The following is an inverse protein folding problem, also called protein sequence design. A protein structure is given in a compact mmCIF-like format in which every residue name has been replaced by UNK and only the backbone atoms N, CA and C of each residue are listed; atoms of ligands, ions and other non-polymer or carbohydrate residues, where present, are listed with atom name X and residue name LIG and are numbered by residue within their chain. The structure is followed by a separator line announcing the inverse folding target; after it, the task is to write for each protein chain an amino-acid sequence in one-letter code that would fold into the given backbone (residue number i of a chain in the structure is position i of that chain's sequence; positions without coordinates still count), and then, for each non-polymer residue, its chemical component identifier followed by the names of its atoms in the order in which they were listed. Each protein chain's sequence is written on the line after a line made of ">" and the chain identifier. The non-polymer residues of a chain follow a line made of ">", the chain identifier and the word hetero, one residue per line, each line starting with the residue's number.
data_IF_617063879937
#
_entry.id   IF_617063879937
#
_cell.length_a   1.000
_cell.length_b   1.000
_cell.length_c   1.000
_cell.angle_alpha   90.00
_cell.angle_beta   90.00
_cell.angle_gamma   90.00
#
_symmetry.space_group_name_H-M   'P 1'
#
loop_
_entity.id
_entity.type
_entity.pdbx_description
1 polymer ?
#
# COMPACT_ATOMS: atom_id res chain seq x y z
N UNK A 1 -19.03 13.06 2.77
CA UNK A 1 -18.32 12.42 1.80
C UNK A 1 -17.57 12.38 3.20
N UNK A 2 -16.95 11.08 3.14
CA UNK A 2 -15.79 11.23 4.02
C UNK A 2 -14.45 10.71 3.51
N UNK A 3 -13.24 11.30 3.13
CA UNK A 3 -12.19 11.00 2.26
C UNK A 3 -11.27 10.39 3.16
N UNK A 4 -11.69 8.89 3.26
CA UNK A 4 -10.55 8.07 3.83
C UNK A 4 -9.06 8.37 3.09
N UNK A 5 -7.77 8.58 3.43
CA UNK A 5 -7.03 8.70 2.64
C UNK A 5 -6.81 6.97 2.67
N UNK A 6 -6.38 7.15 1.08
CA UNK A 6 -5.89 5.82 0.26
C UNK A 6 -4.58 5.51 0.61
N UNK A 7 -4.88 4.49 1.37
CA UNK A 7 -3.43 3.96 1.17
C UNK A 7 -2.70 2.34 0.62
N UNK A 8 -1.61 2.80 -0.29
CA UNK A 8 -1.29 2.00 -1.28
C UNK A 8 -0.06 1.61 -0.78
N UNK A 9 0.29 0.41 -1.04
CA UNK A 9 1.77 0.10 -0.39
C UNK A 9 2.09 -1.08 -1.30
N UNK A 10 3.72 -0.26 -1.94
CA UNK A 10 4.22 -0.75 -3.19
C UNK A 10 5.63 -0.99 -3.07
N UNK A 11 6.14 -2.66 -3.08
CA UNK A 11 7.52 -3.12 -3.05
C UNK A 11 7.59 -2.99 -4.69
N UNK A 12 9.25 -2.45 -4.52
CA UNK A 12 9.91 -2.15 -5.20
C UNK A 12 11.13 -3.33 -5.35
N UNK A 13 11.99 -3.70 -6.24
CA UNK A 13 12.58 -4.93 -5.73
C UNK A 13 13.69 -5.06 -7.47
N UNK A 14 14.97 -4.24 -7.05
CA UNK A 14 15.71 -4.19 -7.93
C UNK A 14 16.32 -5.24 -8.81
N UNK A 15 16.36 -5.73 -9.97
CA UNK A 15 17.01 -6.59 -10.65
C UNK A 15 19.05 -5.91 -10.66
N UNK A 16 19.59 -6.08 -9.97
CA UNK A 16 20.95 -5.95 -10.34
C UNK A 16 22.26 -6.93 -10.87
N UNK A 17 22.49 -7.01 -12.00
CA UNK A 17 23.17 -8.01 -12.56
C UNK A 17 22.83 -8.76 -13.08
N UNK A 18 23.10 -10.28 -13.74
CA UNK A 18 23.29 -11.47 -14.08
C UNK A 18 22.93 -12.59 -12.79
N UNK A 19 23.24 -12.14 -11.85
CA UNK A 19 22.88 -12.85 -10.32
C UNK A 19 21.25 -12.61 -9.94
N UNK A 20 20.84 -13.88 -9.30
CA UNK A 20 19.65 -14.09 -8.52
C UNK A 20 19.54 -12.71 -7.46
N UNK A 21 21.00 -12.86 -6.71
CA UNK A 21 21.53 -13.03 -5.16
C UNK A 21 21.66 -11.32 -4.61
N UNK A 22 21.22 -10.71 -5.14
CA UNK A 22 21.62 -9.24 -4.55
C UNK A 22 20.02 -8.38 -4.66
N UNK A 23 19.18 -8.99 -4.66
CA UNK A 23 17.76 -8.59 -4.27
C UNK A 23 17.27 -7.36 -2.99
N UNK A 24 18.07 -6.27 -2.92
CA UNK A 24 17.41 -5.23 -2.32
C UNK A 24 16.24 -5.16 -2.53
N UNK A 25 15.21 -4.98 -1.43
CA UNK A 25 13.80 -4.86 -1.50
C UNK A 25 13.51 -3.66 -0.93
N UNK A 26 12.65 -2.34 -0.91
CA UNK A 26 12.42 -1.75 -0.34
C UNK A 26 10.72 -1.00 -0.74
N UNK A 27 9.70 -0.63 0.24
CA UNK A 27 8.64 -0.43 0.28
C UNK A 27 8.46 0.95 0.21
N UNK A 28 7.86 1.29 -0.47
CA UNK A 28 6.86 2.63 -1.02
C UNK A 28 5.55 3.12 -0.41
N UNK A 29 4.78 3.92 0.54
CA UNK A 29 3.68 3.73 0.66
C UNK A 29 3.27 4.90 0.08
N UNK A 30 1.60 4.75 -0.93
CA UNK A 30 1.42 5.95 -0.99
C UNK A 30 -0.11 6.80 0.13
N UNK A 31 -0.01 8.23 -0.19
CA UNK A 31 -1.09 8.53 0.56
C UNK A 31 -1.59 9.64 0.17
N UNK A 32 -2.93 10.59 0.61
CA UNK A 32 -3.58 11.59 0.24
C UNK A 32 -2.37 12.53 1.04
N UNK A 33 -2.30 13.94 0.19
CA UNK A 33 -1.02 14.74 0.67
C UNK A 33 -1.67 15.65 1.98
N UNK A 34 -3.69 15.54 1.91
CA UNK A 34 -3.56 16.05 3.47
C UNK A 34 -3.47 14.97 4.50
N UNK A 35 -2.58 14.05 4.38
CA UNK A 35 -1.85 13.20 5.56
C UNK A 35 -0.32 13.45 5.53
N UNK A 36 -0.04 14.84 5.21
CA UNK A 36 1.28 14.62 4.80
C UNK A 36 1.49 15.54 6.39
N UNK A 37 0.82 16.11 7.31
CA UNK A 37 1.14 16.41 8.77
C UNK A 37 1.07 15.56 9.57
N UNK A 38 0.31 14.42 9.51
CA UNK A 38 0.06 13.30 10.40
C UNK A 38 1.99 12.37 9.62
N UNK A 39 2.12 11.97 9.06
CA UNK A 39 3.03 11.48 8.38
C UNK A 39 4.63 12.39 8.79
N UNK A 40 4.70 13.81 9.17
CA UNK A 40 5.61 14.10 9.51
C UNK A 40 5.61 13.62 11.02
N UNK A 41 4.12 14.19 11.88
CA UNK A 41 4.18 14.24 13.34
C UNK A 41 4.76 12.58 13.47
N UNK A 42 4.10 11.47 13.12
CA UNK A 42 4.58 10.13 13.10
C UNK A 42 5.80 9.71 13.52
N UNK A 43 6.81 10.85 12.72
CA UNK A 43 8.11 10.21 12.94
C UNK A 43 8.76 11.52 13.99
N UNK A 44 8.01 12.48 14.39
CA UNK A 44 8.66 13.46 15.76
C UNK A 44 9.73 14.18 14.94
N UNK A 45 9.71 14.11 13.26
CA UNK A 45 11.30 14.79 12.78
C UNK A 45 11.21 15.91 12.50
N UNK A 46 12.95 16.13 12.21
CA UNK A 46 13.26 17.82 11.67
C UNK A 46 13.35 17.06 10.08
N UNK A 47 12.70 17.84 9.60
CA UNK A 47 12.79 18.20 8.02
C UNK A 47 14.35 18.70 8.04
N UNK A 48 14.77 17.77 7.41
CA UNK A 48 16.59 17.68 7.13
C UNK A 48 16.97 18.72 5.65
N UNK A 49 16.46 18.16 4.43
CA UNK A 49 16.20 18.23 3.11
C UNK A 49 15.01 18.72 2.45
N UNK A 50 14.87 19.60 1.52
CA UNK A 50 13.56 19.54 0.78
C UNK A 50 14.43 20.35 -0.62
N UNK A 51 14.31 19.22 -2.05
CA UNK A 51 14.54 19.96 -3.08
C UNK A 51 13.53 19.07 -3.99
N UNK A 52 13.53 20.10 -5.56
CA UNK A 52 13.27 18.92 -6.62
C UNK A 52 14.26 18.29 -6.98
N UNK A 53 13.35 17.26 -7.65
CA UNK A 53 13.97 16.15 -8.39
C UNK A 53 13.04 15.95 -9.77
N UNK A 54 13.35 15.29 -11.07
CA UNK A 54 12.53 14.73 -11.84
C UNK A 54 11.24 14.40 -11.45
N UNK A 55 11.03 13.72 -10.72
CA UNK A 55 9.84 13.35 -10.32
C UNK A 55 8.92 14.29 -9.26
N UNK A 56 9.05 14.75 -9.09
CA UNK A 56 8.34 16.09 -7.54
C UNK A 56 9.45 16.45 -7.07
N UNK A 57 8.68 17.10 -5.83
CA UNK A 57 9.45 17.85 -4.50
C UNK A 57 9.63 16.48 -3.85
N UNK A 58 10.92 15.98 -3.13
CA UNK A 58 11.34 15.94 -2.63
C UNK A 58 11.68 16.18 -1.22
N UNK A 59 11.00 15.78 0.01
CA UNK A 59 11.44 15.92 1.68
C UNK A 59 11.74 14.75 2.08
N UNK A 60 13.04 15.41 2.89
CA UNK A 60 13.39 14.01 4.32
C UNK A 60 13.65 14.55 5.62
N UNK A 61 13.66 13.95 6.52
CA UNK A 61 13.20 14.27 7.64
C UNK A 61 14.03 13.13 8.76
N UNK A 62 14.94 13.59 9.53
CA UNK A 62 15.31 12.54 10.31
C UNK A 62 14.37 12.43 11.36
N UNK A 63 14.43 10.88 11.59
CA UNK A 63 13.32 10.63 12.50
C UNK A 63 13.68 10.45 14.16
N UNK A 64 12.58 10.70 15.44
CA UNK A 64 13.07 11.11 16.58
C UNK A 64 13.50 9.58 17.21
N UNK A 65 12.06 8.66 16.66
CA UNK A 65 12.40 7.26 16.94
C UNK A 65 11.87 6.41 15.73
N UNK A 66 12.56 5.39 15.28
CA UNK A 66 13.90 5.09 15.53
C UNK A 66 14.97 6.51 15.16
N UNK A 67 16.06 6.71 15.82
CA UNK A 67 17.09 7.56 15.61
C UNK A 67 17.56 7.28 14.07
N UNK A 68 18.17 6.36 13.91
CA UNK A 68 18.88 5.89 12.73
C UNK A 68 17.90 5.98 11.49
N UNK A 69 16.85 6.43 11.50
CA UNK A 69 15.69 5.74 10.14
C UNK A 69 15.66 7.87 9.88
N UNK A 70 15.56 8.03 8.32
CA UNK A 70 15.12 9.25 7.55
C UNK A 70 13.35 8.23 6.88
N UNK A 71 12.93 9.66 7.09
CA UNK A 71 11.49 9.32 6.43
C UNK A 71 11.60 10.58 5.33
N UNK A 72 10.72 9.05 4.22
CA UNK A 72 11.32 10.37 2.93
C UNK A 72 9.87 10.90 2.03
N UNK A 73 9.52 11.78 1.75
CA UNK A 73 8.51 11.58 0.85
C UNK A 73 8.77 12.16 -0.43
N UNK A 74 8.35 11.94 -1.40
CA UNK A 74 8.10 12.37 -3.08
C UNK A 74 6.69 13.46 -2.99
N UNK A 75 6.41 14.25 -3.13
CA UNK A 75 4.90 15.05 -3.10
C UNK A 75 4.58 15.30 -4.47
N UNK A 76 3.27 14.76 -4.69
CA UNK A 76 3.25 15.54 -5.91
C UNK A 76 1.53 16.44 -5.79
N UNK A 77 0.98 16.89 -6.32
CA UNK A 77 -0.27 17.48 -6.59
C UNK A 77 -1.68 17.22 -5.49
N UNK A 78 -1.74 15.99 -5.48
CA UNK A 78 -2.64 15.60 -4.70
C UNK A 78 -2.60 14.04 -3.46
N UNK A 79 -1.10 14.18 -4.16
CA UNK A 79 -0.79 12.69 -3.42
C UNK A 79 0.70 12.60 -2.71
N UNK A 80 1.64 11.99 -2.08
CA UNK A 80 2.28 11.16 -1.89
C UNK A 80 2.94 10.28 -1.46
N UNK A 81 4.22 9.82 -2.42
CA UNK A 81 4.80 8.40 -1.93
C UNK A 81 5.78 8.78 -0.91
N UNK A 82 6.43 8.02 0.05
CA UNK A 82 6.73 7.85 1.29
C UNK A 82 7.63 6.56 1.63
N UNK A 83 8.69 6.71 2.42
CA UNK A 83 9.24 5.46 2.88
C UNK A 83 10.06 5.84 4.29
N UNK A 84 10.63 4.52 5.23
CA UNK A 84 11.27 4.40 6.18
C UNK A 84 12.75 4.02 5.41
N UNK A 85 14.17 4.69 5.91
CA UNK A 85 15.09 4.12 5.12
C UNK A 85 16.32 4.40 6.40
N UNK A 86 16.96 3.37 6.26
CA UNK A 86 17.79 3.14 7.62
C UNK A 86 19.47 3.04 7.73
N UNK A 87 20.13 4.16 8.39
CA UNK A 87 21.20 4.12 8.55
C UNK A 87 22.21 2.45 9.02
N UNK A 88 23.17 1.94 8.40
CA UNK A 88 24.53 3.22 8.07
C UNK A 88 24.20 3.11 6.69
N UNK A 89 22.89 2.34 5.54
CA UNK A 89 22.96 1.82 4.46
C UNK A 89 22.51 3.19 3.40
N UNK A 90 21.71 4.33 3.58
CA UNK A 90 21.37 5.23 2.84
C UNK A 90 21.74 6.30 3.04
N UNK A 91 22.29 6.71 2.03
CA UNK A 91 22.66 8.53 2.05
C UNK A 91 21.10 8.92 1.59
N UNK A 92 21.52 10.58 1.31
CA UNK A 92 20.55 11.01 0.32
C UNK A 92 20.40 10.92 -0.81
N UNK A 93 21.82 10.43 -1.38
CA UNK A 93 21.42 10.19 -2.87
C UNK A 93 20.67 8.40 -3.32
N UNK A 94 20.71 8.04 -2.85
CA UNK A 94 20.12 6.54 -2.40
C UNK A 94 18.65 6.10 -2.71
N UNK A 95 18.17 7.65 -0.88
CA UNK A 95 16.43 8.17 -1.50
C UNK A 95 16.25 8.67 -2.66
N UNK A 96 17.03 9.49 -3.35
CA UNK A 96 17.04 9.87 -4.69
C UNK A 96 16.72 9.23 -5.63
N UNK A 97 17.61 8.19 -6.16
CA UNK A 97 17.91 7.16 -6.29
C UNK A 97 16.15 6.19 -6.60
N UNK A 98 16.28 5.71 -4.92
CA UNK A 98 14.89 5.11 -4.93
C UNK A 98 13.46 5.64 -5.87
N UNK A 99 13.49 7.14 -5.18
CA UNK A 99 11.79 7.82 -6.04
C UNK A 99 12.21 8.15 -7.90
N UNK A 100 13.41 8.56 -8.07
CA UNK A 100 14.22 8.69 -9.68
C UNK A 100 13.57 7.58 -9.91
N UNK A 101 14.02 6.09 -9.44
CA UNK A 101 13.54 5.08 -10.75
C UNK A 101 12.23 4.99 -11.16
N UNK A 102 11.44 5.03 -10.73
CA UNK A 102 10.46 5.24 -11.05
C UNK A 102 9.07 6.44 -11.77
N UNK A 103 8.29 6.06 -12.65
CA UNK A 103 7.43 7.05 -13.21
C UNK A 103 6.14 7.19 -12.65
N UNK A 104 5.94 8.41 -11.64
CA UNK A 104 4.93 9.06 -11.40
C UNK A 104 3.67 8.81 -12.08
N UNK A 105 2.73 8.68 -11.46
CA UNK A 105 1.63 9.73 -12.38
C UNK A 105 0.45 10.03 -11.36
N UNK A 106 0.09 11.30 -10.93
CA UNK A 106 -0.21 11.92 -9.13
C UNK A 106 -2.04 12.30 -10.22
N UNK A 107 -2.78 12.17 -10.11
CA UNK A 107 -4.36 12.39 -10.40
C UNK A 107 -5.17 13.36 -9.21
N UNK A 108 -6.60 13.40 -8.87
CA UNK A 108 -6.81 13.70 -7.76
C UNK A 108 -7.66 12.38 -7.29
N UNK A 109 -7.81 11.39 -8.37
CA UNK A 109 -8.04 10.09 -8.35
C UNK A 109 -7.13 9.21 -7.78
N UNK A 110 -6.09 9.27 -7.52
CA UNK A 110 -4.68 8.13 -6.64
C UNK A 110 -3.63 8.77 -8.06
N UNK A 111 -2.87 8.36 -7.09
CA UNK A 111 -1.43 8.17 -7.48
C UNK A 111 -1.12 6.65 -7.92
N UNK A 112 -0.16 6.33 -8.96
CA UNK A 112 0.71 5.34 -9.76
C UNK A 112 2.03 5.52 -9.96
N UNK A 113 2.32 4.41 -9.48
CA UNK A 113 3.66 4.13 -9.87
C UNK A 113 4.31 3.08 -11.21
N UNK A 114 4.98 3.50 -12.23
CA UNK A 114 5.65 2.47 -13.34
C UNK A 114 7.05 2.22 -13.49
N UNK A 115 7.65 0.56 -13.31
CA UNK A 115 8.96 0.95 -13.24
C UNK A 115 9.89 1.25 -14.18
N UNK A 116 10.98 2.05 -14.11
CA UNK A 116 11.81 2.22 -15.04
C UNK A 116 12.11 1.03 -16.24
N UNK A 117 12.62 1.49 -17.51
CA UNK A 117 12.78 -0.07 -18.64
C UNK A 117 13.79 -0.70 -17.62
N UNK A 118 14.92 -0.51 -16.89
CA UNK A 118 15.49 -1.07 -15.82
C UNK A 118 15.38 -2.20 -15.00
N UNK A 119 13.90 -2.05 -14.32
CA UNK A 119 13.48 -2.33 -13.41
C UNK A 119 12.00 -3.00 -13.08
N UNK A 120 11.57 -3.88 -12.23
CA UNK A 120 11.01 -4.72 -12.08
C UNK A 120 9.70 -4.31 -10.18
N UNK A 121 8.71 -4.08 -10.36
CA UNK A 121 8.11 -3.83 -9.56
C UNK A 121 7.06 -5.16 -9.31
N UNK A 122 7.35 -6.16 -8.32
CA UNK A 122 7.45 -7.27 -8.20
C UNK A 122 6.26 -7.74 -6.72
N UNK A 123 5.95 -6.44 -6.43
CA UNK A 123 3.92 -6.68 -4.94
C UNK A 123 3.52 -4.98 -5.20
N UNK A 124 2.93 -4.95 -5.36
CA UNK A 124 1.73 -3.98 -5.03
C UNK A 124 0.61 -4.52 -4.15
N UNK A 125 0.06 -3.43 -3.24
CA UNK A 125 -0.97 -3.90 -2.37
C UNK A 125 -1.65 -3.04 -2.54
N UNK A 126 -2.81 -2.92 -1.92
CA UNK A 126 -3.08 -1.65 -1.49
C UNK A 126 -4.28 -1.93 -0.70
N UNK A 127 -4.29 -0.90 0.36
CA UNK A 127 -5.20 -1.08 1.67
C UNK A 127 -6.44 0.39 2.09
N UNK A 128 -7.20 -0.27 2.16
CA UNK A 128 -8.21 0.60 2.35
C UNK A 128 -8.81 0.20 3.56
N UNK A 129 -8.61 1.78 4.64
CA UNK A 129 -9.71 1.94 5.52
C UNK A 129 -10.99 1.82 5.21
N UNK A 130 -12.35 1.43 5.29
CA UNK A 130 -13.78 1.41 4.90
C UNK A 130 -14.78 2.02 6.07
N UNK A 131 -15.10 3.12 5.91
CA UNK A 131 -15.43 3.53 7.33
C UNK A 131 -16.83 2.63 7.47
N UNK A 132 -16.78 2.40 9.11
CA UNK A 132 -17.62 1.23 9.61
C UNK A 132 -17.91 -0.16 8.74
N UNK A 133 -16.82 -0.86 7.76
CA UNK A 133 -16.95 -1.84 7.91
C UNK A 133 -15.69 -2.35 7.99
N UNK A 134 -14.40 -1.80 8.11
CA UNK A 134 -12.84 -2.29 8.36
C UNK A 134 -11.93 -1.88 7.24
N UNK A 135 -10.85 -2.86 7.58
CA UNK A 135 -9.46 -2.72 6.49
C UNK A 135 -10.05 -3.63 5.36
N UNK A 136 -9.62 -3.12 4.24
CA UNK A 136 -9.77 -3.76 2.61
C UNK A 136 -8.17 -3.84 2.08
N UNK A 137 -7.89 -5.30 2.01
CA UNK A 137 -6.28 -5.38 1.48
C UNK A 137 -6.35 -6.36 0.54
N UNK A 138 -5.98 -5.29 -0.40
CA UNK A 138 -6.25 -6.37 -2.20
C UNK A 138 -4.88 -6.12 -2.90
N UNK A 139 -4.36 -7.94 -3.60
CA UNK A 139 -3.63 -7.97 -4.08
C UNK A 139 -3.72 -8.54 -5.63
N UNK A 140 -3.19 -8.64 -6.33
CA UNK A 140 -2.90 -9.51 -7.31
C UNK A 140 -3.39 -10.41 -7.12
N UNK A 141 -4.48 -11.26 -8.25
CA UNK A 141 -4.63 -12.91 -8.08
C UNK A 141 -3.63 -14.02 -8.57
N UNK A 142 -2.82 -13.05 -9.39
CA UNK A 142 -1.64 -13.64 -9.88
C UNK A 142 -0.51 -13.86 -8.32
N UNK A 143 -0.28 -13.00 -7.29
CA UNK A 143 0.86 -13.24 -6.47
C UNK A 143 -0.16 -14.00 -5.61
N UNK A 144 -1.62 -13.70 -4.80
CA UNK A 144 -2.59 -14.38 -4.06
C UNK A 144 -2.85 -15.75 -4.41
N UNK A 145 -2.46 -16.26 -5.57
CA UNK A 145 -3.45 -17.29 -6.02
C UNK A 145 -3.22 -18.98 -5.01
N UNK A 146 -2.48 -18.79 -4.23
CA UNK A 146 -2.58 -19.90 -3.23
C UNK A 146 -3.41 -19.35 -1.80
N UNK A 147 -3.67 -18.30 -1.99
CA UNK A 147 -4.78 -18.02 -1.03
C UNK A 147 -6.72 -18.27 -1.41
N UNK A 148 -6.77 -18.63 -2.72
CA UNK A 148 -7.97 -18.78 -3.10
C UNK A 148 -8.01 -20.25 -3.29
N UNK A 149 -9.41 -20.37 -2.39
CA UNK A 149 -9.97 -21.83 -1.70
C UNK A 149 -10.31 -22.45 -3.47
N UNK A 150 -10.14 -23.82 -3.24
CA UNK A 150 -10.58 -24.79 -4.59
C UNK A 150 -11.93 -25.11 -4.39
N UNK A 151 -12.89 -24.45 -4.02
CA UNK A 151 -13.92 -24.41 -3.24
C UNK A 151 -15.16 -23.55 -3.57
N UNK A 152 -16.41 -23.87 -4.63
CA UNK A 152 -17.19 -22.11 -4.69
C UNK A 152 -17.66 -21.48 -3.33
N UNK A 153 -17.12 -20.33 -3.68
CA UNK A 153 -17.30 -19.08 -2.49
C UNK A 153 -19.22 -18.81 -2.77
N UNK A 154 -19.74 -17.88 -2.37
CA UNK A 154 -20.52 -16.86 -2.73
C UNK A 154 -20.69 -16.08 -3.75
N UNK A 155 -21.34 -16.42 -4.45
CA UNK A 155 -21.48 -15.72 -6.07
C UNK A 155 -22.03 -14.04 -5.65
N UNK A 156 -20.66 -13.11 -5.91
CA UNK A 156 -20.98 -11.73 -5.63
C UNK A 156 -20.99 -11.33 -7.36
N UNK A 157 -21.59 -9.65 -7.18
CA UNK A 157 -21.57 -9.33 -8.75
C UNK A 157 -20.20 -9.41 -9.51
N UNK A 158 -19.21 -9.02 -9.09
CA UNK A 158 -17.54 -9.13 -9.54
C UNK A 158 -16.92 -10.05 -9.10
N UNK A 159 -17.53 -11.40 -8.28
CA UNK A 159 -16.52 -12.27 -8.36
C UNK A 159 -17.51 -13.04 -7.17
N UNK A 160 -16.23 -13.96 -6.48
CA UNK A 160 -17.02 -14.80 -4.96
C UNK A 160 -16.55 -14.45 -3.65
N UNK A 161 -17.02 -14.47 -2.67
CA UNK A 161 -16.79 -14.80 -1.46
C UNK A 161 -16.70 -15.75 -0.45
N UNK A 162 -15.37 -16.40 0.28
CA UNK A 162 -15.80 -16.88 1.26
C UNK A 162 -15.04 -15.92 2.53
N UNK A 163 -15.55 -16.91 3.39
CA UNK A 163 -14.73 -16.95 4.79
C UNK A 163 -13.82 -17.79 5.47
N UNK A 164 -12.87 -16.75 5.69
CA UNK A 164 -11.76 -17.13 6.10
C UNK A 164 -11.14 -17.89 8.03
N UNK A 165 -10.50 -18.54 8.06
CA UNK A 165 -10.85 -18.96 9.44
C UNK A 165 -10.22 -17.85 9.95
N UNK A 166 -10.85 -17.95 11.03
CA UNK A 166 -10.50 -17.17 12.66
C UNK A 166 -9.11 -16.75 13.03
N UNK A 167 -8.15 -15.52 12.99
CA UNK A 167 -7.02 -15.19 13.17
C UNK A 167 -7.22 -15.94 14.87
N UNK A 168 -5.96 -16.39 15.32
CA UNK A 168 -5.35 -16.54 16.52
C UNK A 168 -5.54 -15.51 17.79
N UNK A 169 -6.06 -14.49 17.11
CA UNK A 169 -6.29 -13.14 17.93
C UNK A 169 -7.37 -12.87 18.43
N UNK A 170 -8.26 -13.77 18.51
CA UNK A 170 -9.56 -13.20 18.69
C UNK A 170 -10.69 -12.81 18.09
N UNK A 171 -9.93 -12.08 16.95
CA UNK A 171 -10.45 -11.19 16.07
C UNK A 171 -11.58 -12.18 15.23
N UNK A 172 -12.54 -11.37 14.68
CA UNK A 172 -13.46 -11.47 13.61
C UNK A 172 -12.85 -12.70 12.63
N UNK A 173 -13.58 -13.11 11.61
CA UNK A 173 -13.47 -13.95 10.84
C UNK A 173 -13.43 -13.18 9.35
N UNK A 174 -11.68 -12.84 9.06
CA UNK A 174 -11.77 -12.13 7.81
C UNK A 174 -12.82 -12.87 5.96
N UNK A 175 -13.49 -11.64 5.77
CA UNK A 175 -13.85 -12.31 4.23
C UNK A 175 -12.79 -12.34 3.31
N UNK A 176 -12.54 -13.00 1.83
CA UNK A 176 -12.03 -13.20 0.80
C UNK A 176 -12.75 -12.66 -0.14
N UNK A 177 -12.31 -11.80 -0.97
CA UNK A 177 -13.61 -11.80 -2.13
C UNK A 177 -12.50 -11.73 -3.30
N UNK A 178 -12.81 -12.64 -4.51
CA UNK A 178 -11.74 -13.00 -5.07
C UNK A 178 -12.27 -12.50 -6.86
N UNK A 179 -11.97 -11.69 -7.29
CA UNK A 179 -12.97 -11.08 -8.83
C UNK A 179 -11.37 -12.01 -10.17
N UNK A 180 -11.58 -11.44 -11.41
CA UNK A 180 -11.11 -12.32 -12.52
C UNK A 180 -9.38 -11.49 -12.03
N UNK A 181 -9.02 -10.56 -11.96
CA UNK A 181 -7.77 -10.16 -11.43
C UNK A 181 -7.32 -9.83 -10.37
N UNK A 182 -7.84 -9.95 -9.31
CA UNK A 182 -7.73 -9.27 -8.21
C UNK A 182 -8.26 -10.64 -6.89
N UNK A 183 -7.34 -10.07 -5.65
CA UNK A 183 -7.89 -10.90 -4.45
C UNK A 183 -7.89 -10.01 -3.52
N UNK A 184 -9.05 -9.79 -2.59
CA UNK A 184 -9.11 -8.95 -1.31
C UNK A 184 -9.51 -9.24 -0.57
N UNK A 185 -9.00 -9.08 0.97
CA UNK A 185 -9.26 -9.84 2.07
C UNK A 185 -9.95 -8.54 2.64
N UNK A 186 -11.05 -9.09 2.96
CA UNK A 186 -11.82 -7.96 3.95
C UNK A 186 -11.44 -8.23 5.74
N UNK A 187 -10.89 -7.46 6.46
CA UNK A 187 -10.60 -7.82 8.42
C UNK A 187 -11.97 -7.03 8.41
N UNK A 188 -12.89 -7.29 9.01
CA UNK A 188 -13.92 -6.48 9.68
C UNK A 188 -13.50 -5.96 11.09
N UNK A 189 -12.13 -5.89 11.34
CA UNK A 189 -11.97 -4.48 12.33
C UNK A 189 -11.04 -3.69 11.64
N UNK A 190 -10.78 -2.47 12.64
CA UNK A 190 -9.78 -1.10 12.19
C UNK A 190 -9.03 -1.28 13.25
N UNK A 191 -7.70 -0.54 13.20
CA UNK A 191 -6.77 -0.08 13.92
C UNK A 191 -7.82 0.94 14.79
N UNK A 192 -8.91 1.95 13.98
CA UNK A 192 -9.67 3.59 14.10
C UNK A 192 -10.49 3.00 15.28
N UNK A 193 -11.57 1.79 14.75
CA UNK A 193 -12.93 1.67 14.90
C UNK A 193 -12.90 0.39 15.64
N UNK A 194 -14.17 0.19 16.37
CA UNK A 194 -14.34 -1.07 16.75
C UNK A 194 -14.67 -2.12 16.05
N UNK A 195 -14.60 -2.90 16.09
CA UNK A 195 -14.89 -4.73 15.40
C UNK A 195 -16.54 -4.26 14.94
N UNK A 196 -16.70 -4.39 13.24
CA UNK A 196 -18.17 -4.03 13.29
C UNK A 196 -18.52 -5.81 13.06
N UNK A 197 -19.98 -5.86 12.27
CA UNK A 197 -20.01 -7.16 12.20
C UNK A 197 -20.11 -7.98 10.99
N UNK A 198 -19.61 -9.12 11.21
CA UNK A 198 -19.29 -9.92 9.84
C UNK A 198 -20.33 -9.39 8.27
N UNK A 199 -21.66 -9.79 9.04
CA UNK A 199 -22.94 -9.06 8.20
C UNK A 199 -22.66 -7.92 7.19
N UNK A 200 -22.30 -6.81 8.36
CA UNK A 200 -21.89 -5.32 7.39
C UNK A 200 -20.93 -5.58 6.34
N UNK A 201 -19.76 -6.45 6.97
CA UNK A 201 -18.48 -6.69 6.39
C UNK A 201 -18.76 -7.22 4.48
N UNK A 202 -19.94 -8.23 4.92
CA UNK A 202 -20.11 -9.12 3.58
C UNK A 202 -21.67 -8.69 2.86
N UNK A 203 -22.10 -7.61 3.50
CA UNK A 203 -22.63 -6.98 2.15
C UNK A 203 -22.11 -5.44 1.50
N UNK A 204 -21.14 -5.28 2.41
CA UNK A 204 -20.26 -4.00 1.56
C UNK A 204 -19.68 -4.98 0.74
N UNK A 205 -18.84 -6.39 0.67
CA UNK A 205 -18.13 -6.94 -0.80
C UNK A 205 -19.20 -7.15 -1.59
N UNK A 206 -20.50 -7.65 -1.19
CA UNK A 206 -21.64 -7.95 -2.19
C UNK A 206 -22.09 -6.50 -3.24
N UNK A 207 -21.67 -5.18 -2.90
CA UNK A 207 -22.49 -4.16 -3.10
C UNK A 207 -21.24 -3.71 -4.30
N UNK A 208 -20.00 -4.40 -4.02
CA UNK A 208 -18.63 -3.94 -5.18
C UNK A 208 -19.16 -4.77 -6.21
N UNK A 209 -18.96 -3.83 -7.00
CA UNK A 209 -19.64 -3.90 -8.74
C UNK A 209 -18.12 -4.15 -9.52
N UNK A 210 -16.86 -3.84 -8.82
CA UNK A 210 -15.53 -4.03 -9.31
C UNK A 210 -14.78 -3.78 -8.76
N UNK A 211 -13.50 -4.67 -8.91
CA UNK A 211 -12.36 -4.77 -8.25
C UNK A 211 -11.22 -5.46 -8.94
N UNK A 212 -10.53 -4.75 -10.12
CA UNK A 212 -9.41 -4.85 -10.80
C UNK A 212 -7.69 -4.72 -10.92
N UNK A 213 -7.28 -5.81 -11.06
CA UNK A 213 -5.41 -5.44 -10.68
C UNK A 213 -4.86 -5.39 -12.32
N UNK A 214 -4.49 -4.32 -12.47
CA UNK A 214 -3.98 -4.42 -14.13
C UNK A 214 -2.47 -4.61 -13.49
N UNK A 215 -2.54 -5.46 -14.83
CA UNK A 215 -1.07 -6.90 -15.19
C UNK A 215 -0.05 -5.54 -15.58
#
# INVERSE_FOLDING_TARGET
>A
MFETPWTAHIRYSPKYGRSSSTKEMWALELASLNSLNAGVESVGGRERERFTIAAGELVIFDCTEPSDARWAALLGPWHFAHALFYEPQWRTSDIVETFSRLQWTDTPEGMTAQPGKAHALERSVYLNEVPGVGTLFVESKKVASRQVPQWKGYSAEAGEIWRLAKPPTGELEPLLYVTESAVATLSPWSRTTSAQSLDTAFDFLKSIKRIDWAA
#
